data_IF_716512828305
#
_entry.id   IF_716512828305
#
_cell.length_a   1.000
_cell.length_b   1.000
_cell.length_c   1.000
_cell.angle_alpha   90.00
_cell.angle_beta   90.00
_cell.angle_gamma   90.00
#
_symmetry.space_group_name_H-M   'P 1'
#
loop_
_entity.id
_entity.type
_entity.pdbx_description
1 polymer ?
#
# COMPACT_ATOMS: atom_id res chain seq x y z
N UNK A 1 20.59 5.01 22.32
CA UNK A 1 19.32 4.41 20.78
C UNK A 1 18.64 3.77 21.03
N UNK A 2 17.54 3.57 20.97
CA UNK A 2 16.56 3.68 21.67
C UNK A 2 16.00 2.77 19.93
N UNK A 3 15.45 1.76 20.40
CA UNK A 3 14.46 0.70 19.92
C UNK A 3 13.73 1.28 18.85
N UNK A 4 13.02 2.22 18.63
CA UNK A 4 12.34 2.66 17.67
C UNK A 4 13.10 3.50 16.51
N UNK A 5 14.82 3.63 17.10
CA UNK A 5 15.17 4.83 16.28
C UNK A 5 16.39 3.69 15.03
N UNK A 6 16.14 2.71 15.95
CA UNK A 6 16.92 1.10 14.59
C UNK A 6 15.31 0.54 13.83
N UNK A 7 14.05 0.52 14.14
CA UNK A 7 13.27 0.43 13.25
C UNK A 7 13.00 1.26 12.09
N UNK A 8 13.20 2.26 12.60
CA UNK A 8 12.93 3.50 11.85
C UNK A 8 13.95 3.28 10.41
N UNK A 9 15.27 3.36 10.82
CA UNK A 9 16.65 3.30 10.04
C UNK A 9 16.09 1.60 8.82
N UNK A 10 15.66 0.68 9.64
CA UNK A 10 15.72 -0.40 8.94
C UNK A 10 14.36 -0.53 8.00
N UNK A 11 13.88 0.33 7.91
CA UNK A 11 12.25 1.21 6.62
C UNK A 11 12.36 1.92 6.17
N UNK A 12 13.83 2.71 6.15
CA UNK A 12 14.84 3.47 5.19
C UNK A 12 14.86 2.38 4.18
N UNK A 13 16.03 1.44 4.35
CA UNK A 13 16.82 0.49 4.23
C UNK A 13 15.73 -0.53 3.62
N UNK A 14 14.22 -0.23 2.44
CA UNK A 14 13.87 -0.92 1.87
C UNK A 14 14.09 -2.55 0.82
N UNK A 15 15.18 -1.86 0.33
CA UNK A 15 15.53 -2.73 -0.91
C UNK A 15 16.22 -3.67 -0.28
N UNK A 16 16.47 -4.03 1.34
CA UNK A 16 17.56 -4.66 1.49
C UNK A 16 16.80 -5.83 1.61
N UNK A 17 17.76 -7.28 1.66
CA UNK A 17 16.94 -8.92 1.02
C UNK A 17 16.31 -8.76 2.91
N UNK A 18 15.67 -8.71 3.65
CA UNK A 18 15.31 -8.86 4.69
C UNK A 18 14.12 -7.91 4.89
N UNK A 19 14.09 -6.61 4.27
CA UNK A 19 12.80 -6.04 3.86
C UNK A 19 12.02 -6.72 2.66
N UNK A 20 12.85 -6.84 1.81
CA UNK A 20 12.10 -7.33 0.69
C UNK A 20 11.54 -8.56 0.67
N UNK A 21 12.24 -9.40 1.92
CA UNK A 21 11.37 -10.73 1.70
C UNK A 21 10.08 -10.68 3.18
N UNK A 22 10.49 -9.88 4.06
CA UNK A 22 9.37 -9.56 4.68
C UNK A 22 8.15 -9.18 3.96
N UNK A 23 8.57 -7.71 3.72
CA UNK A 23 7.42 -7.18 2.41
C UNK A 23 6.79 -8.18 1.48
N UNK A 24 7.64 -9.24 1.10
CA UNK A 24 6.68 -10.05 -0.21
C UNK A 24 5.92 -11.27 0.66
N UNK A 25 6.33 -11.46 1.75
CA UNK A 25 5.26 -12.14 2.71
C UNK A 25 4.05 -11.72 3.08
N UNK A 26 4.08 -10.60 3.18
CA UNK A 26 3.20 -9.67 3.83
C UNK A 26 2.32 -9.21 2.78
N UNK A 27 2.81 -8.72 1.84
CA UNK A 27 1.98 -8.79 0.05
C UNK A 27 1.25 -9.92 0.07
N UNK A 28 1.62 -11.16 -0.06
CA UNK A 28 1.21 -12.30 -0.25
C UNK A 28 -0.12 -12.32 0.39
N UNK A 29 -0.23 -12.02 2.25
CA UNK A 29 -1.28 -12.27 2.92
C UNK A 29 -2.26 -11.05 2.74
N UNK A 30 -1.76 -9.73 2.78
CA UNK A 30 -2.72 -8.80 1.75
C UNK A 30 -3.57 -8.81 0.58
N UNK A 31 -3.45 -9.49 -0.09
CA UNK A 31 -4.13 -10.51 -1.55
C UNK A 31 -5.31 -11.35 -1.14
N UNK A 32 -4.80 -12.07 -0.19
CA UNK A 32 -6.13 -13.19 0.25
C UNK A 32 -7.74 -12.40 0.85
N UNK A 33 -6.50 -11.38 1.97
CA UNK A 33 -7.85 -10.36 2.30
C UNK A 33 -8.51 -9.62 1.35
N UNK A 34 -9.79 -9.29 2.12
CA UNK A 34 -10.78 -8.39 1.91
C UNK A 34 -9.88 -7.04 1.50
N UNK A 35 -10.91 -5.84 0.25
CA UNK A 35 -10.48 -4.44 0.03
C UNK A 35 -10.23 -3.47 1.68
N UNK A 36 -10.92 -3.99 2.23
CA UNK A 36 -10.85 -2.91 3.51
C UNK A 36 -10.71 -4.01 4.94
N UNK A 37 -9.87 -3.76 5.77
CA UNK A 37 -9.83 -5.03 7.15
C UNK A 37 -9.63 -4.25 7.78
N UNK A 38 -10.57 -4.57 8.97
CA UNK A 38 -9.75 -3.65 10.41
C UNK A 38 -8.66 -4.83 10.97
N UNK A 39 -7.76 -4.25 11.50
CA UNK A 39 -6.13 -4.84 11.92
C UNK A 39 -6.26 -4.19 13.48
N UNK A 40 -5.81 -5.71 14.47
CA UNK A 40 -6.15 -5.70 15.51
C UNK A 40 -4.65 -5.02 16.52
N UNK A 41 -3.84 -5.12 15.33
CA UNK A 41 -2.38 -4.47 15.57
C UNK A 41 -1.85 -3.20 13.91
N UNK A 42 -0.96 -2.45 14.87
CA UNK A 42 -0.60 -1.62 13.72
C UNK A 42 0.76 -2.62 13.51
N UNK A 43 0.43 -2.72 11.83
CA UNK A 43 2.13 -3.25 11.41
C UNK A 43 3.67 -2.04 11.73
N UNK A 44 3.28 -0.43 11.99
CA UNK A 44 4.20 0.09 12.57
C UNK A 44 3.49 1.11 13.98
N UNK A 45 3.98 0.15 15.28
CA UNK A 45 3.45 0.97 16.34
C UNK A 45 4.15 2.39 16.81
N UNK A 46 2.84 3.26 16.30
CA UNK A 46 3.40 4.89 16.70
C UNK A 46 2.17 5.32 17.56
N UNK A 47 0.90 5.23 17.73
CA UNK A 47 0.02 5.39 18.79
C UNK A 47 -1.39 4.35 18.57
N UNK A 48 -1.99 4.78 19.66
CA UNK A 48 -2.88 4.09 20.14
C UNK A 48 -4.40 4.12 19.49
N UNK A 49 -4.60 4.14 18.39
CA UNK A 49 -5.51 4.02 17.62
C UNK A 49 -6.29 2.95 16.83
N UNK A 50 -7.53 2.90 16.52
CA UNK A 50 -7.81 1.97 15.51
C UNK A 50 -7.51 2.16 14.15
N UNK A 51 -6.99 1.21 13.75
CA UNK A 51 -5.81 0.86 12.39
C UNK A 51 -6.99 0.08 11.18
N UNK A 52 -7.41 0.61 10.18
CA UNK A 52 -8.16 -0.34 8.89
C UNK A 52 -6.27 -0.26 7.79
N UNK A 53 -6.66 -1.54 7.19
CA UNK A 53 -5.78 -1.84 5.52
C UNK A 53 -6.89 -1.70 5.04
N UNK A 54 -6.47 -1.26 3.52
CA UNK A 54 -7.05 -0.94 2.09
C UNK A 54 -6.39 -1.00 1.42
N UNK A 55 -6.95 -1.59 0.08
CA UNK A 55 -5.96 -2.08 -1.13
C UNK A 55 -6.86 -0.79 -1.76
N UNK A 56 -5.83 -0.05 -2.25
CA UNK A 56 -5.68 0.55 -3.96
C UNK A 56 -5.52 0.01 -5.06
N UNK A 57 -6.04 0.18 -6.23
CA UNK A 57 -5.59 -0.15 -7.24
C UNK A 57 -4.68 0.87 -7.98
N UNK A 58 -3.27 -0.07 -8.25
CA UNK A 58 -2.12 0.91 -9.12
C UNK A 58 -2.34 1.20 -10.14
N UNK A 59 -1.70 2.12 -11.23
CA UNK A 59 -2.19 2.27 -12.32
C UNK A 59 -3.53 3.74 -11.92
N UNK A 60 -3.14 4.52 -13.51
CA UNK A 60 -4.19 5.93 -13.09
C UNK A 60 -5.38 5.41 -13.72
N UNK A 61 -6.38 6.62 -13.62
CA UNK A 61 -7.83 5.84 -13.90
C UNK A 61 -8.14 5.99 -15.20
N UNK A 62 -8.20 5.38 -16.40
CA UNK A 62 -8.65 5.31 -17.43
C UNK A 62 -9.88 6.23 -17.41
N UNK A 63 -9.95 7.17 -18.36
CA UNK A 63 -11.44 8.17 -18.67
C UNK A 63 -12.55 7.17 -18.93
N UNK A 64 -13.77 7.09 -18.31
CA UNK A 64 -14.79 6.32 -18.69
C UNK A 64 -15.59 6.97 -19.39
N UNK A 65 -15.36 6.28 -20.55
CA UNK A 65 -16.11 6.53 -21.81
C UNK A 65 -16.48 5.51 -22.24
N UNK A 66 -17.62 5.56 -22.83
CA UNK A 66 -18.79 4.12 -23.69
C UNK A 66 -18.40 4.02 -24.84
N UNK A 67 -17.68 2.62 -24.37
CA UNK A 67 -16.86 2.14 -26.02
C UNK A 67 -15.44 2.81 -26.06
N UNK A 68 -14.79 3.37 -25.11
CA UNK A 68 -13.45 4.41 -25.59
C UNK A 68 -13.65 5.34 -26.24
N UNK A 69 -14.71 5.82 -27.04
CA UNK A 69 -15.60 7.00 -27.72
C UNK A 69 -15.35 8.29 -27.16
N UNK A 70 -14.66 9.47 -27.73
CA UNK A 70 -14.71 10.74 -27.28
C UNK A 70 -14.98 11.73 -28.73
N UNK A 71 -16.02 12.07 -28.37
CA UNK A 71 -16.95 12.88 -29.11
C UNK A 71 -16.03 14.32 -28.68
N UNK A 72 -15.29 14.83 -28.23
CA UNK A 72 -14.88 16.03 -28.03
C UNK A 72 -13.90 16.18 -29.47
N UNK A 73 -13.57 17.65 -29.50
CA UNK A 73 -12.31 17.67 -30.46
C UNK A 73 -11.07 17.68 -29.89
N UNK A 74 -9.92 17.16 -31.02
CA UNK A 74 -8.72 16.94 -30.30
C UNK A 74 -7.87 18.24 -29.70
N UNK A 75 -7.51 17.94 -28.82
CA UNK A 75 -7.09 19.34 -28.09
C UNK A 75 -5.22 19.11 -28.22
N UNK A 76 -4.29 20.11 -29.01
CA UNK A 76 -3.13 20.03 -28.92
C UNK A 76 -2.64 19.49 -27.25
#
# INVERSE_FOLDING_TARGET
>A
MDAYTYVSELWRKKQSDVMRFLQRVRCWEYRQLLSIVRVTRPTKPDKGYVVYRVRVKRSGRKWPVSKGIVYAKPSN
#
